data_IF_003585296771
#
_entry.id   IF_003585296771
#
_cell.length_a   1.000
_cell.length_b   1.000
_cell.length_c   1.000
_cell.angle_alpha   90.00
_cell.angle_beta   90.00
_cell.angle_gamma   90.00
#
_symmetry.space_group_name_H-M   'P 1'
#
loop_
_entity.id
_entity.type
_entity.pdbx_description
1 polymer ?
#
# COMPACT_ATOMS: atom_id res chain seq x y z
N UNK A 1 41.33 26.83 -2.04
CA UNK A 1 41.07 28.28 -0.47
C UNK A 1 40.13 28.90 -2.14
N UNK A 2 39.63 29.19 -2.29
CA UNK A 2 38.18 29.74 -2.79
C UNK A 2 36.55 29.74 -2.74
N UNK A 3 36.59 30.26 -1.49
CA UNK A 3 35.34 30.53 -1.04
C UNK A 3 34.00 31.35 -1.68
N UNK A 4 33.30 30.85 -2.24
CA UNK A 4 32.31 31.84 -3.20
C UNK A 4 31.18 32.10 -2.09
N UNK A 5 31.02 32.70 -1.42
CA UNK A 5 29.55 33.65 -0.82
C UNK A 5 28.59 34.04 -1.68
N UNK A 6 27.41 33.02 -1.64
CA UNK A 6 26.35 33.56 -1.91
C UNK A 6 25.41 34.39 -1.09
N UNK A 7 25.59 35.29 -2.18
CA UNK A 7 24.56 36.67 -1.60
C UNK A 7 23.40 36.85 -1.65
N UNK A 8 22.55 36.67 -0.45
CA UNK A 8 21.03 36.77 -0.32
C UNK A 8 20.85 38.16 -0.65
N UNK A 9 19.68 38.09 -1.71
CA UNK A 9 18.58 39.37 -1.85
C UNK A 9 18.02 40.05 -1.02
N UNK A 10 17.35 40.57 0.27
CA UNK A 10 16.32 40.69 1.15
C UNK A 10 15.23 41.47 0.52
N UNK A 11 14.61 41.52 -0.96
CA UNK A 11 13.38 42.13 -1.30
C UNK A 11 12.30 40.78 -2.07
N UNK A 12 11.29 40.38 -1.62
CA UNK A 12 10.57 40.15 -1.53
C UNK A 12 9.41 39.78 -0.35
N UNK A 13 9.17 40.76 0.59
CA UNK A 13 7.82 40.41 1.58
C UNK A 13 7.41 41.62 1.56
N UNK A 14 6.01 41.76 0.64
CA UNK A 14 5.17 42.82 1.12
C UNK A 14 4.15 42.45 0.56
N UNK A 15 2.86 42.70 0.55
CA UNK A 15 1.73 42.60 0.15
C UNK A 15 0.69 41.56 0.70
N UNK A 16 -0.16 40.99 1.44
CA UNK A 16 -1.56 42.51 1.84
C UNK A 16 -2.03 41.50 2.60
N UNK A 17 -2.04 41.78 4.37
CA UNK A 17 -2.96 41.72 5.38
C UNK A 17 -4.18 42.50 4.91
N UNK A 18 -5.39 41.97 4.48
CA UNK A 18 -6.98 42.86 4.39
C UNK A 18 -8.27 42.33 5.31
N UNK A 19 -7.91 43.14 6.90
CA UNK A 19 -8.85 43.01 7.79
C UNK A 19 -9.94 43.20 7.29
N UNK A 20 -11.04 42.36 7.40
CA UNK A 20 -12.50 42.79 7.18
C UNK A 20 -13.86 42.11 8.31
N UNK A 21 -13.56 43.00 9.63
CA UNK A 21 -14.67 43.43 10.81
C UNK A 21 -15.68 44.02 10.25
N UNK A 22 -16.79 42.97 9.90
CA UNK A 22 -18.13 43.40 10.22
C UNK A 22 -19.09 42.28 10.28
N UNK A 23 -20.18 42.55 10.95
CA UNK A 23 -20.56 43.06 11.45
C UNK A 23 -21.89 42.10 12.99
N UNK A 24 -21.97 42.80 13.91
CA UNK A 24 -23.09 41.79 15.15
C UNK A 24 -24.42 42.65 14.36
N UNK A 25 -25.90 41.57 14.74
CA UNK A 25 -26.95 42.80 14.95
C UNK A 25 -27.49 41.37 15.36
N UNK A 26 -28.57 41.75 16.87
CA UNK A 26 -29.46 40.74 17.06
C UNK A 26 -30.75 40.88 16.67
N UNK A 27 -31.18 39.84 17.36
CA UNK A 27 -33.08 39.94 18.06
C UNK A 27 -34.07 40.02 16.69
N UNK A 28 -34.82 39.10 16.52
CA UNK A 28 -36.13 39.20 16.44
C UNK A 28 -37.19 38.10 17.34
N UNK A 29 -37.59 38.17 18.12
CA UNK A 29 -38.81 37.95 18.79
C UNK A 29 -39.53 38.07 18.22
N UNK A 30 -40.24 37.17 18.30
CA UNK A 30 -41.77 36.85 17.71
C UNK A 30 -42.61 35.99 16.95
N UNK A 31 -43.27 35.18 17.51
CA UNK A 31 -44.88 34.78 17.79
C UNK A 31 -45.18 33.91 17.66
N UNK A 32 -45.72 33.04 19.04
CA UNK A 32 -46.98 32.17 19.12
C UNK A 32 -47.78 32.02 18.48
N UNK A 33 -48.22 31.11 17.40
CA UNK A 33 -49.46 30.81 16.96
C UNK A 33 -49.70 29.68 16.98
N UNK A 34 -50.74 29.51 18.00
CA UNK A 34 -51.34 27.79 17.92
C UNK A 34 -52.34 27.75 17.10
N UNK A 35 -51.92 26.78 16.43
CA UNK A 35 -52.93 25.92 15.42
C UNK A 35 -53.57 24.69 15.91
N UNK A 36 -54.30 24.37 16.57
CA UNK A 36 -55.31 23.42 17.29
C UNK A 36 -55.23 22.71 16.11
N UNK A 37 -54.95 21.43 15.55
CA UNK A 37 -55.21 20.39 14.89
C UNK A 37 -55.71 19.44 15.90
N UNK A 38 -57.39 19.42 15.12
CA UNK A 38 -58.36 18.71 15.76
C UNK A 38 -58.01 16.88 15.04
N UNK A 39 -57.80 16.00 15.83
CA UNK A 39 -58.15 14.90 16.19
C UNK A 39 -60.01 14.25 15.72
N UNK A 40 -59.31 14.10 14.65
CA UNK A 40 -59.84 13.07 13.71
C UNK A 40 -59.83 11.48 13.68
N UNK A 41 -60.35 10.98 15.15
CA UNK A 41 -60.41 9.30 15.30
C UNK A 41 -61.22 9.06 14.05
N UNK A 42 -60.97 8.12 12.99
CA UNK A 42 -61.72 7.18 12.77
C UNK A 42 -60.78 6.13 12.91
N UNK A 43 -61.16 4.86 13.44
CA UNK A 43 -60.82 3.17 13.46
C UNK A 43 -60.61 2.74 11.74
N UNK A 44 -59.48 1.91 11.53
CA UNK A 44 -59.25 0.89 11.28
C UNK A 44 -58.09 0.29 10.82
N UNK A 45 -57.78 -0.08 12.29
CA UNK A 45 -57.08 -1.50 12.60
C UNK A 45 -57.03 -2.42 11.37
N UNK A 46 -56.82 -2.55 10.47
CA UNK A 46 -56.21 -3.66 9.88
C UNK A 46 -55.09 -3.92 10.03
N UNK A 47 -55.01 -5.30 11.23
CA UNK A 47 -54.04 -5.66 11.22
C UNK A 47 -53.28 -6.91 10.63
N UNK A 48 -52.14 -6.14 9.46
CA UNK A 48 -51.79 -6.78 8.37
C UNK A 48 -50.84 -7.84 9.03
N UNK A 49 -51.37 -9.20 9.62
CA UNK A 49 -49.89 -10.12 10.12
C UNK A 49 -48.81 -10.11 9.46
N UNK A 50 -47.69 -10.00 10.43
CA UNK A 50 -46.29 -10.18 9.88
C UNK A 50 -46.08 -11.07 9.00
N UNK A 51 -45.43 -10.82 7.73
CA UNK A 51 -45.05 -11.45 6.47
C UNK A 51 -43.82 -12.72 7.24
N UNK A 52 -44.18 -13.85 6.98
CA UNK A 52 -43.84 -15.11 7.65
C UNK A 52 -41.66 -14.19 7.29
N UNK A 53 -40.86 -14.12 7.84
CA UNK A 53 -39.52 -14.12 7.17
C UNK A 53 -39.32 -15.40 6.77
N UNK A 54 -38.97 -15.81 5.63
CA UNK A 54 -38.59 -16.50 4.94
C UNK A 54 -36.86 -16.62 5.33
N UNK A 55 -36.94 -18.12 5.94
CA UNK A 55 -35.43 -18.21 6.69
C UNK A 55 -34.23 -18.01 5.31
N UNK A 56 -33.23 -17.09 5.86
CA UNK A 56 -32.19 -16.64 5.50
C UNK A 56 -31.57 -17.99 4.47
N UNK A 57 -31.80 -18.02 3.50
CA UNK A 57 -30.42 -19.02 2.17
C UNK A 57 -29.52 -19.27 3.33
N UNK A 58 -28.49 -20.43 3.69
CA UNK A 58 -27.44 -20.13 4.65
C UNK A 58 -26.34 -19.50 3.61
N UNK A 59 -25.96 -18.56 4.10
CA UNK A 59 -25.18 -17.76 3.39
C UNK A 59 -23.81 -18.80 3.42
N UNK A 60 -23.24 -18.74 2.23
CA UNK A 60 -21.96 -19.89 2.02
C UNK A 60 -21.14 -19.00 2.83
N UNK A 61 -20.01 -20.28 3.53
CA UNK A 61 -18.95 -19.24 4.41
C UNK A 61 -18.11 -18.49 3.27
N UNK A 62 -17.64 -17.25 3.43
CA UNK A 62 -17.45 -16.46 2.73
C UNK A 62 -15.56 -17.20 3.24
N UNK A 63 -15.63 -17.54 1.46
CA UNK A 63 -13.64 -18.20 1.17
C UNK A 63 -12.70 -17.28 1.97
N UNK A 64 -12.56 -17.10 3.06
CA UNK A 64 -11.76 -17.16 4.20
C UNK A 64 -10.37 -16.82 3.06
N UNK A 65 -10.44 -15.76 2.32
CA UNK A 65 -9.06 -15.67 1.69
C UNK A 65 -8.08 -15.54 2.52
N UNK A 66 -6.93 -16.72 3.17
CA UNK A 66 -6.11 -16.57 3.81
C UNK A 66 -4.73 -15.88 3.06
N UNK A 67 -5.30 -14.49 3.55
CA UNK A 67 -4.17 -13.06 3.56
C UNK A 67 -2.94 -14.22 4.05
N UNK A 68 -1.85 -14.46 3.41
CA UNK A 68 -0.85 -15.14 3.45
C UNK A 68 -0.08 -13.80 4.18
N UNK A 69 0.04 -14.04 5.28
CA UNK A 69 0.62 -12.94 6.11
C UNK A 69 2.23 -13.14 5.68
N UNK A 70 2.72 -11.63 5.79
CA UNK A 70 4.10 -11.54 5.58
C UNK A 70 5.21 -12.59 6.50
N UNK A 71 5.94 -13.57 5.67
CA UNK A 71 6.85 -14.35 6.22
C UNK A 71 7.98 -13.56 6.85
N UNK A 72 8.54 -13.13 7.97
CA UNK A 72 10.22 -12.80 8.24
C UNK A 72 10.84 -13.40 7.57
N UNK A 73 12.37 -12.92 7.03
CA UNK A 73 13.30 -13.25 6.13
C UNK A 73 14.39 -13.32 6.67
N UNK A 74 15.39 -13.32 6.14
CA UNK A 74 16.72 -13.09 6.22
C UNK A 74 17.02 -11.18 5.66
N UNK A 75 18.08 -10.36 6.79
CA UNK A 75 18.37 -8.96 6.38
C UNK A 75 16.87 -8.37 7.07
N UNK A 76 15.94 -8.64 7.11
CA UNK A 76 14.55 -8.09 8.02
C UNK A 76 15.19 -7.38 8.90
N UNK A 77 14.53 -6.43 9.65
CA UNK A 77 15.10 -5.35 10.56
C UNK A 77 13.80 -5.42 11.13
N UNK A 78 13.90 -6.50 12.60
CA UNK A 78 12.65 -6.34 13.63
C UNK A 78 13.26 -5.20 14.53
N UNK A 79 12.09 -4.83 15.15
CA UNK A 79 11.78 -4.15 16.43
C UNK A 79 11.18 -5.11 17.20
N UNK A 80 11.58 -5.20 18.43
CA UNK A 80 11.11 -5.76 19.58
C UNK A 80 10.79 -5.47 21.09
N UNK A 81 9.61 -5.52 21.64
CA UNK A 81 9.07 -4.63 22.55
C UNK A 81 9.00 -5.10 23.67
N UNK A 82 9.63 -5.10 25.09
CA UNK A 82 8.92 -6.32 26.02
C UNK A 82 8.32 -5.34 27.01
N UNK A 83 7.31 -5.95 27.00
CA UNK A 83 6.27 -5.06 28.22
C UNK A 83 7.31 -4.71 29.61
N UNK A 84 7.47 -3.73 30.10
CA UNK A 84 7.86 -3.44 32.17
C UNK A 84 9.46 -4.06 31.62
N UNK A 85 10.45 -4.14 30.66
CA UNK A 85 11.54 -4.53 30.72
C UNK A 85 12.45 -3.74 29.23
N UNK A 86 12.78 -2.56 29.55
CA UNK A 86 13.25 -1.64 28.59
C UNK A 86 14.74 -2.35 28.08
N UNK A 87 15.66 -3.22 28.75
CA UNK A 87 16.72 -3.51 28.54
C UNK A 87 16.77 -4.51 27.33
N UNK A 88 15.54 -5.33 27.41
CA UNK A 88 15.25 -6.20 26.39
C UNK A 88 14.48 -5.46 25.32
N UNK A 89 14.31 -4.28 25.15
CA UNK A 89 13.67 -3.61 24.28
C UNK A 89 15.02 -3.25 23.02
N UNK A 90 14.86 -4.25 21.89
CA UNK A 90 15.78 -2.93 20.45
C UNK A 90 15.33 -3.95 19.73
N UNK A 91 16.17 -3.00 18.79
CA UNK A 91 15.80 -3.25 17.10
C UNK A 91 17.63 -4.73 16.67
N UNK A 92 17.08 -5.12 16.65
CA UNK A 92 17.89 -6.50 15.33
C UNK A 92 17.48 -6.69 14.01
N UNK A 93 18.33 -7.14 13.54
CA UNK A 93 18.44 -7.73 12.13
C UNK A 93 18.12 -9.13 12.37
N UNK A 94 17.37 -10.11 11.59
CA UNK A 94 17.58 -11.32 10.88
C UNK A 94 19.09 -11.67 10.42
N UNK A 95 19.72 -12.99 11.11
CA UNK A 95 21.03 -13.14 9.95
C UNK A 95 20.35 -13.56 8.75
N UNK A 96 21.13 -14.17 8.14
CA UNK A 96 20.96 -15.14 6.22
C UNK A 96 20.67 -16.50 7.18
N UNK A 97 20.67 -16.88 8.13
CA UNK A 97 19.94 -17.86 8.17
C UNK A 97 18.59 -18.11 9.16
N UNK A 98 18.12 -16.82 9.07
CA UNK A 98 16.97 -16.70 9.46
C UNK A 98 16.77 -16.83 11.32
N UNK A 99 17.92 -16.44 11.77
CA UNK A 99 18.16 -15.99 13.17
C UNK A 99 18.38 -14.96 13.72
N UNK A 100 17.83 -14.35 15.30
CA UNK A 100 17.96 -13.58 15.84
C UNK A 100 18.70 -13.67 16.96
N UNK A 101 19.46 -12.59 17.57
CA UNK A 101 20.34 -12.97 18.55
C UNK A 101 19.93 -11.90 19.82
N UNK A 102 19.84 -12.31 21.12
CA UNK A 102 18.72 -11.62 21.80
C UNK A 102 19.29 -12.11 23.09
N UNK A 103 19.68 -11.06 24.50
CA UNK A 103 19.64 -11.08 25.48
C UNK A 103 19.21 -11.87 26.20
N UNK A 104 19.52 -12.72 26.96
CA UNK A 104 19.20 -13.90 27.78
C UNK A 104 19.00 -14.94 27.15
N UNK A 105 17.58 -14.91 25.89
CA UNK A 105 17.07 -16.03 25.11
C UNK A 105 18.26 -16.39 24.34
N UNK A 106 19.24 -16.08 24.07
CA UNK A 106 20.31 -16.55 23.11
C UNK A 106 19.73 -16.01 21.68
N UNK A 107 19.89 -17.35 20.90
CA UNK A 107 19.93 -17.21 19.22
C UNK A 107 18.40 -18.26 19.05
N UNK A 108 17.55 -17.23 18.23
CA UNK A 108 16.27 -17.85 17.74
C UNK A 108 16.25 -17.83 16.88
N UNK A 109 15.24 -18.89 16.20
CA UNK A 109 15.14 -19.47 14.74
C UNK A 109 13.57 -18.65 14.34
N UNK A 110 13.52 -17.43 13.63
CA UNK A 110 12.50 -16.62 13.39
C UNK A 110 12.05 -16.50 12.18
N UNK A 111 12.99 -16.71 11.37
CA UNK A 111 12.96 -16.74 9.89
C UNK A 111 11.52 -18.37 9.03
N UNK A 112 10.61 -17.55 8.18
CA UNK A 112 9.58 -18.14 7.94
C UNK A 112 8.96 -18.07 8.84
N UNK A 113 8.35 -17.68 10.20
CA UNK A 113 7.35 -17.07 11.15
C UNK A 113 6.78 -15.88 10.83
N UNK A 114 5.71 -15.75 11.13
CA UNK A 114 4.86 -14.56 10.58
C UNK A 114 4.97 -13.67 12.06
N UNK A 115 4.82 -12.42 11.83
CA UNK A 115 5.04 -11.41 13.23
C UNK A 115 4.48 -11.95 14.33
N UNK A 116 3.50 -12.43 14.39
CA UNK A 116 2.42 -13.08 15.14
C UNK A 116 3.49 -14.51 16.20
N UNK A 117 3.42 -15.33 15.16
CA UNK A 117 4.28 -16.48 15.57
C UNK A 117 5.79 -16.23 16.17
N UNK A 118 6.27 -15.27 15.88
CA UNK A 118 7.50 -14.80 16.38
C UNK A 118 7.30 -14.05 17.74
N UNK A 119 6.13 -13.48 18.17
CA UNK A 119 5.89 -12.71 19.37
C UNK A 119 5.83 -14.26 20.69
N UNK A 120 4.79 -14.85 19.97
CA UNK A 120 4.34 -16.10 20.62
C UNK A 120 5.39 -16.83 21.32
N UNK A 121 6.48 -17.16 20.30
CA UNK A 121 7.88 -17.92 20.45
C UNK A 121 8.86 -17.38 21.38
N UNK A 122 8.73 -15.97 21.09
CA UNK A 122 9.57 -15.09 22.06
C UNK A 122 9.30 -14.81 23.95
N UNK A 123 7.97 -14.84 23.82
CA UNK A 123 7.46 -14.67 24.92
C UNK A 123 7.51 -16.39 25.36
N UNK A 124 7.40 -16.76 25.27
CA UNK A 124 7.30 -18.52 25.41
C UNK A 124 8.86 -18.49 26.12
N UNK A 125 10.36 -18.14 25.30
CA UNK A 125 11.18 -18.22 25.52
C UNK A 125 11.30 -17.58 26.58
N UNK A 126 11.10 -16.20 27.02
CA UNK A 126 11.22 -15.41 27.90
C UNK A 126 10.79 -16.12 29.10
N UNK A 127 9.31 -16.68 29.25
CA UNK A 127 9.00 -17.24 29.95
C UNK A 127 9.06 -18.44 30.87
N UNK A 128 10.08 -19.43 30.00
CA UNK A 128 10.87 -20.53 30.50
C UNK A 128 11.61 -20.48 31.52
N UNK A 129 12.49 -19.21 31.46
CA UNK A 129 13.36 -19.08 32.39
C UNK A 129 13.54 -17.80 33.09
N UNK A 130 13.02 -16.62 32.61
CA UNK A 130 13.33 -15.06 32.70
C UNK A 130 12.35 -14.10 33.08
N UNK A 131 10.94 -14.29 32.86
CA UNK A 131 9.78 -13.33 33.23
C UNK A 131 8.49 -14.56 33.33
N UNK A 132 7.77 -13.81 34.44
CA UNK A 132 6.75 -14.46 34.43
C UNK A 132 5.75 -13.37 33.48
N UNK A 133 4.72 -14.04 32.66
CA UNK A 133 4.13 -13.72 31.95
C UNK A 133 4.24 -12.64 30.51
N UNK A 134 5.60 -12.36 30.26
CA UNK A 134 5.98 -11.28 29.45
C UNK A 134 4.90 -11.33 28.19
N UNK A 135 4.92 -9.97 28.31
CA UNK A 135 4.17 -9.22 27.02
C UNK A 135 4.92 -9.29 26.03
N UNK A 136 4.88 -9.32 24.56
CA UNK A 136 6.40 -9.56 23.62
C UNK A 136 5.55 -8.36 22.60
N UNK A 137 5.98 -7.51 21.65
CA UNK A 137 5.41 -7.06 20.68
C UNK A 137 6.41 -6.71 19.55
N UNK A 138 6.47 -7.36 18.68
CA UNK A 138 7.38 -7.61 17.21
C UNK A 138 7.19 -6.13 15.75
N UNK A 139 7.52 -5.56 15.64
CA UNK A 139 7.46 -4.73 14.94
C UNK A 139 8.80 -4.94 13.46
N UNK A 140 8.20 -5.32 12.64
CA UNK A 140 9.02 -5.16 11.40
C UNK A 140 9.13 -3.72 10.52
N UNK A 141 10.27 -3.21 11.10
CA UNK A 141 10.84 -1.86 10.76
C UNK A 141 11.26 -2.15 9.18
N UNK A 142 11.84 -2.97 8.48
CA UNK A 142 12.34 -2.95 7.40
C UNK A 142 12.01 -4.05 6.89
N UNK A 143 11.41 -4.42 5.37
CA UNK A 143 11.38 -5.68 4.77
C UNK A 143 12.14 -5.61 3.81
N UNK A 144 13.15 -6.45 4.11
CA UNK A 144 14.56 -6.28 2.92
C UNK A 144 14.05 -7.74 2.29
N UNK A 145 13.75 -8.77 2.66
CA UNK A 145 13.66 -10.28 2.65
C UNK A 145 12.77 -10.73 1.56
N UNK A 146 11.79 -9.74 1.45
CA UNK A 146 10.60 -10.15 0.10
C UNK A 146 10.78 -8.60 -0.49
N UNK A 147 11.75 -8.93 -1.95
CA UNK A 147 11.36 -7.26 -3.01
C UNK A 147 11.14 -8.25 -4.33
N UNK A 148 10.81 -7.25 -5.12
CA UNK A 148 10.44 -7.51 -6.81
C UNK A 148 11.30 -6.28 -7.10
N UNK A 149 11.99 -6.71 -8.21
CA UNK A 149 12.64 -5.58 -9.44
C UNK A 149 11.57 -5.21 -10.45
N UNK A 150 11.24 -3.81 -10.61
CA UNK A 150 10.38 -3.81 -11.48
C UNK A 150 11.43 -2.60 -12.60
N UNK A 151 11.25 -3.28 -14.18
CA UNK A 151 12.15 -2.06 -14.59
C UNK A 151 11.43 -1.88 -16.12
N UNK A 152 12.07 -1.23 -17.30
CA UNK A 152 11.43 -0.75 -18.41
C UNK A 152 10.62 0.24 -18.45
N UNK A 153 9.55 0.78 -18.76
CA UNK A 153 8.69 1.29 -19.67
C UNK A 153 7.68 2.18 -18.35
N UNK A 154 8.11 2.18 -17.10
CA UNK A 154 7.40 2.38 -15.65
C UNK A 154 7.43 3.83 -15.15
N UNK A 155 6.87 4.74 -14.84
CA UNK A 155 7.06 6.17 -14.07
C UNK A 155 8.55 6.06 -12.95
N UNK A 156 8.64 4.88 -12.67
CA UNK A 156 9.19 4.48 -11.16
C UNK A 156 9.88 3.20 -11.14
N UNK A 157 11.22 2.93 -12.52
CA UNK A 157 11.76 1.65 -12.08
C UNK A 157 12.58 1.43 -10.98
N UNK A 158 12.51 0.32 -10.36
CA UNK A 158 13.20 0.35 -9.39
C UNK A 158 13.19 -1.02 -8.09
N UNK A 159 13.78 -1.12 -6.89
CA UNK A 159 13.24 -2.39 -6.27
C UNK A 159 12.22 -2.20 -5.31
N UNK A 160 11.46 -2.83 -5.14
CA UNK A 160 10.11 -2.68 -4.06
C UNK A 160 10.29 -3.82 -3.41
N UNK A 161 9.81 -3.46 -2.10
CA UNK A 161 9.35 -4.20 -1.19
C UNK A 161 8.04 -4.70 -0.32
N UNK A 162 7.81 -5.90 -0.39
CA UNK A 162 6.98 -6.85 -0.58
C UNK A 162 6.65 -7.14 0.99
N UNK A 163 4.98 -6.31 1.14
CA UNK A 163 4.50 -6.32 2.43
C UNK A 163 3.72 -7.09 3.07
N UNK A 164 3.46 -8.14 2.07
CA UNK A 164 2.33 -9.31 1.74
C UNK A 164 1.95 -9.86 0.43
N UNK A 165 1.12 -10.49 0.43
CA UNK A 165 0.95 -10.55 -0.68
C UNK A 165 0.09 -9.99 -1.55
N UNK A 166 0.96 -9.34 -2.87
CA UNK A 166 0.82 -8.47 -3.68
C UNK A 166 0.68 -8.64 -5.02
N UNK A 167 -0.37 -8.48 -5.94
CA UNK A 167 -0.59 -8.26 -7.09
C UNK A 167 0.49 -7.82 -8.42
N UNK A 168 0.46 -8.28 -9.30
CA UNK A 168 0.97 -7.45 -10.62
C UNK A 168 0.84 -6.41 -10.72
N UNK A 169 -0.90 -6.10 -10.47
CA UNK A 169 -1.17 -4.52 -10.47
C UNK A 169 -0.95 -3.46 -9.52
N UNK A 170 -1.26 -4.19 -8.59
CA UNK A 170 -0.31 -3.36 -7.26
C UNK A 170 1.02 -3.23 -7.21
N UNK A 171 1.90 -4.11 -7.96
CA UNK A 171 3.71 -3.39 -7.63
C UNK A 171 3.61 -2.74 -8.92
N UNK A 172 2.76 -2.44 -9.98
CA UNK A 172 3.22 -1.54 -11.48
C UNK A 172 2.24 -0.41 -10.67
N UNK A 173 1.35 -0.57 -9.55
CA UNK A 173 1.06 1.02 -8.87
C UNK A 173 2.37 1.55 -8.04
N UNK A 174 2.99 0.46 -7.26
CA UNK A 174 4.21 1.41 -6.98
C UNK A 174 5.00 1.59 -7.25
N UNK A 175 5.14 1.49 -8.79
CA UNK A 175 6.25 1.50 -9.76
C UNK A 175 6.34 2.78 -9.87
N UNK A 176 4.92 3.98 -9.48
CA UNK A 176 4.07 4.87 -9.61
C UNK A 176 3.24 4.56 -11.41
N UNK A 177 3.15 3.57 -11.67
CA UNK A 177 1.98 3.06 -12.72
C UNK A 177 3.05 3.13 -14.18
N UNK A 178 1.87 3.47 -14.70
CA UNK A 178 2.15 3.17 -16.35
C UNK A 178 3.11 4.76 -17.01
N UNK A 179 4.02 4.35 -17.46
CA UNK A 179 5.55 5.41 -18.19
C UNK A 179 4.44 5.69 -19.70
N UNK A 180 5.27 7.07 -19.98
CA UNK A 180 4.32 7.53 -20.73
C UNK A 180 4.47 6.94 -22.22
N UNK A 181 5.29 6.08 -22.48
CA UNK A 181 5.68 5.12 -23.58
C UNK A 181 5.45 3.83 -23.49
N UNK A 182 4.94 3.25 -22.44
CA UNK A 182 4.97 2.04 -22.27
C UNK A 182 3.87 1.29 -22.73
N UNK A 183 4.25 -0.37 -22.82
CA UNK A 183 2.87 -1.61 -23.81
C UNK A 183 2.55 -2.00 -22.04
N UNK A 184 1.26 -1.96 -21.82
CA UNK A 184 0.99 -2.24 -21.07
C UNK A 184 -0.17 -3.75 -21.57
N UNK A 185 0.26 -3.98 -22.88
CA UNK A 185 -0.49 -5.55 -23.02
C UNK A 185 0.60 -6.37 -23.31
N UNK A 186 1.86 -5.90 -22.89
CA UNK A 186 3.07 -6.59 -23.15
C UNK A 186 3.68 -6.89 -21.88
N UNK A 187 3.54 -7.31 -20.61
CA UNK A 187 4.51 -7.18 -19.63
C UNK A 187 4.49 -8.53 -18.82
N UNK A 188 6.05 -8.94 -19.13
CA UNK A 188 6.79 -9.59 -18.77
C UNK A 188 6.85 -10.01 -17.14
N UNK A 189 6.94 -11.02 -16.66
CA UNK A 189 7.41 -11.40 -15.45
C UNK A 189 8.55 -12.81 -15.22
N UNK A 190 9.33 -12.31 -15.11
CA UNK A 190 10.62 -13.17 -15.16
C UNK A 190 10.15 -13.75 -13.41
N UNK A 191 10.25 -14.67 -13.07
CA UNK A 191 10.58 -16.05 -12.00
C UNK A 191 11.06 -16.96 -11.99
N UNK A 192 12.14 -17.27 -10.83
CA UNK A 192 12.80 -17.98 -10.75
C UNK A 192 12.53 -19.70 -10.26
N UNK A 193 12.57 -20.50 -11.30
CA UNK A 193 12.18 -21.66 -11.13
C UNK A 193 13.64 -22.51 -10.12
N UNK A 194 12.85 -23.34 -9.55
CA UNK A 194 13.75 -24.31 -8.33
C UNK A 194 14.90 -24.91 -9.25
N UNK A 195 14.83 -25.51 -10.77
CA UNK A 195 16.17 -25.26 -11.23
C UNK A 195 17.31 -24.20 -11.98
N UNK A 196 16.97 -23.30 -11.15
CA UNK A 196 17.75 -22.06 -11.31
C UNK A 196 17.84 -20.96 -12.41
N UNK A 197 16.48 -21.79 -13.37
CA UNK A 197 16.16 -21.12 -14.75
C UNK A 197 15.38 -19.65 -14.18
N UNK A 198 15.30 -18.96 -14.76
CA UNK A 198 13.87 -17.55 -14.69
C UNK A 198 12.85 -18.23 -15.83
N UNK A 199 11.44 -18.39 -15.10
CA UNK A 199 10.43 -18.41 -16.74
C UNK A 199 10.16 -17.30 -16.57
N UNK A 200 9.52 -16.76 -18.11
CA UNK A 200 9.42 -16.23 -18.49
C UNK A 200 8.04 -16.22 -18.42
N UNK A 201 6.84 -15.13 -17.73
CA UNK A 201 5.45 -15.33 -18.44
C UNK A 201 4.90 -13.76 -18.69
N UNK A 202 3.88 -13.94 -19.95
CA UNK A 202 3.45 -12.78 -20.40
C UNK A 202 2.30 -12.42 -20.12
N UNK A 203 2.19 -10.93 -19.72
CA UNK A 203 0.84 -10.65 -19.13
C UNK A 203 0.15 -9.40 -19.56
N UNK A 204 -1.17 -9.58 -20.13
CA UNK A 204 -1.79 -8.24 -20.79
C UNK A 204 -2.53 -7.63 -19.45
N UNK A 205 -1.82 -6.33 -19.12
CA UNK A 205 -1.85 -5.39 -17.72
C UNK A 205 -3.59 -4.65 -18.52
N UNK A 206 -3.66 -4.64 -19.83
CA UNK A 206 -5.23 -3.91 -20.05
C UNK A 206 -6.47 -4.51 -19.91
N UNK A 207 -6.55 -6.51 -20.17
CA UNK A 207 -6.85 -7.08 -19.65
C UNK A 207 -7.41 -7.56 -18.15
N UNK A 208 -6.41 -7.47 -17.52
CA UNK A 208 -6.14 -7.83 -16.03
C UNK A 208 -7.07 -6.96 -15.42
N UNK A 209 -7.09 -5.20 -15.84
CA UNK A 209 -7.76 -4.23 -15.52
C UNK A 209 -9.32 -4.05 -15.83
N UNK A 210 -9.42 -4.41 -17.25
CA UNK A 210 -10.82 -5.28 -17.66
C UNK A 210 -11.65 -6.45 -16.72
N UNK A 211 -11.08 -7.10 -16.21
CA UNK A 211 -11.41 -7.91 -15.42
C UNK A 211 -11.56 -9.36 -16.66
N UNK A 212 -11.00 -9.25 -16.82
CA UNK A 212 -11.04 -10.26 -18.14
C UNK A 212 -10.11 -11.33 -17.87
N UNK A 213 -9.05 -11.38 -16.90
CA UNK A 213 -8.16 -11.90 -16.40
C UNK A 213 -7.56 -12.02 -14.94
N UNK A 214 -7.45 -13.07 -14.38
CA UNK A 214 -7.03 -12.55 -13.22
C UNK A 214 -5.65 -12.19 -13.26
N UNK A 215 -5.36 -11.16 -11.66
CA UNK A 215 -4.69 -10.34 -11.56
C UNK A 215 -3.20 -11.31 -11.06
N UNK A 216 -2.02 -11.83 -11.09
CA UNK A 216 -1.35 -13.09 -10.87
C UNK A 216 -0.63 -12.23 -9.43
N UNK A 217 -0.24 -13.09 -8.67
CA UNK A 217 0.50 -12.78 -7.29
C UNK A 217 1.90 -12.68 -8.06
N UNK A 218 2.84 -11.42 -6.77
CA UNK A 218 4.03 -11.60 -7.42
C UNK A 218 4.63 -12.17 -6.63
N UNK A 219 5.55 -12.91 -6.28
CA UNK A 219 6.59 -13.23 -4.98
C UNK A 219 7.68 -12.63 -5.11
N UNK A 220 8.70 -13.18 -4.13
CA UNK A 220 9.75 -12.44 -3.69
C UNK A 220 10.77 -13.00 -4.82
N UNK A 221 12.13 -12.07 -4.85
CA UNK A 221 12.80 -12.04 -6.47
C UNK A 221 12.34 -12.06 -7.68
N UNK A 222 11.26 -11.94 -8.03
CA UNK A 222 10.60 -11.69 -9.36
C UNK A 222 10.81 -10.49 -10.01
N UNK A 223 11.13 -10.40 -11.05
CA UNK A 223 11.42 -9.69 -12.24
C UNK A 223 10.54 -9.15 -12.56
N UNK A 224 10.02 -7.84 -13.24
CA UNK A 224 8.76 -7.27 -13.96
C UNK A 224 9.61 -6.62 -14.97
N UNK A 225 9.13 -6.47 -16.10
CA UNK A 225 9.99 -5.88 -17.20
C UNK A 225 8.69 -5.30 -17.84
N UNK A 226 8.49 -4.15 -18.24
CA UNK A 226 7.19 -3.43 -19.10
C UNK A 226 8.25 -2.82 -20.05
N UNK A 227 7.76 -3.34 -21.39
CA UNK A 227 8.67 -3.33 -22.76
C UNK A 227 7.41 -1.39 -23.25
N UNK A 228 8.55 -0.70 -23.88
CA UNK A 228 8.35 0.56 -24.42
C UNK A 228 7.57 -0.01 -26.11
N UNK A 229 6.31 0.91 -26.35
CA UNK A 229 5.49 1.14 -27.53
C UNK A 229 6.40 1.50 -28.29
N UNK A 230 6.89 0.80 -29.57
CA UNK A 230 7.63 1.25 -30.51
C UNK A 230 6.80 2.20 -31.40
N UNK A 231 5.45 1.83 -31.85
CA UNK A 231 4.63 2.82 -32.11
C UNK A 231 4.04 4.05 -32.23
N UNK A 232 3.75 4.09 -30.62
CA UNK A 232 4.23 5.48 -29.94
C UNK A 232 5.24 6.38 -29.85
N UNK A 233 6.50 5.63 -30.34
CA UNK A 233 7.94 6.21 -30.08
C UNK A 233 7.94 7.27 -32.16
N UNK A 234 7.30 6.14 -32.91
CA UNK A 234 7.38 6.91 -34.01
C UNK A 234 6.41 7.72 -34.46
N UNK A 235 5.26 7.93 -34.37
CA UNK A 235 4.41 8.82 -34.00
C UNK A 235 4.86 10.32 -32.90
N UNK A 236 5.72 10.71 -32.26
CA UNK A 236 5.70 11.34 -31.83
C UNK A 236 7.04 11.72 -32.38
N UNK A 237 7.96 11.58 -33.08
CA UNK A 237 9.31 11.77 -33.82
C UNK A 237 8.36 12.30 -35.05
N UNK A 238 7.43 11.92 -35.67
CA UNK A 238 7.06 11.98 -37.00
C UNK A 238 6.29 13.51 -37.07
N UNK A 239 5.21 13.29 -35.70
CA UNK A 239 4.77 15.09 -34.72
C UNK A 239 5.76 15.79 -35.27
N UNK A 240 6.67 15.86 -34.19
CA UNK A 240 7.43 16.48 -33.94
C UNK A 240 8.24 17.38 -35.45
N UNK A 241 8.12 16.58 -35.82
CA UNK A 241 9.23 16.79 -37.65
C UNK A 241 8.02 17.22 -38.27
N UNK A 242 6.81 17.16 -38.72
CA UNK A 242 5.74 17.59 -39.19
C UNK A 242 5.41 19.22 -38.78
N UNK A 243 5.41 19.41 -37.50
CA UNK A 243 5.62 20.16 -37.00
C UNK A 243 6.22 21.36 -36.90
N UNK A 244 7.74 20.99 -37.09
CA UNK A 244 8.79 21.66 -37.53
C UNK A 244 8.72 21.99 -38.94
N UNK A 245 8.41 21.73 -39.62
CA UNK A 245 8.54 21.52 -41.67
C UNK A 245 7.39 22.68 -41.65
N UNK A 246 6.15 22.61 -40.94
CA UNK A 246 5.26 23.08 -41.59
C UNK A 246 5.45 24.82 -40.67
N UNK A 247 6.34 25.30 -39.43
CA UNK A 247 7.11 26.48 -39.22
C UNK A 247 8.12 27.08 -39.63
N UNK A 248 8.74 26.31 -40.24
CA UNK A 248 9.83 26.64 -41.12
C UNK A 248 9.56 26.87 -42.68
N UNK A 249 9.08 28.41 -42.76
CA UNK A 249 8.75 28.65 -44.44
C UNK A 249 10.05 28.82 -45.47
N UNK A 250 10.63 28.50 -44.88
CA UNK A 250 12.13 29.05 -45.47
C UNK A 250 13.31 27.89 -46.08
N UNK A 251 12.62 26.58 -46.57
CA UNK A 251 13.27 25.69 -47.17
C UNK A 251 12.82 25.38 -48.69
#
# INVERSE_FOLDING_TARGET
MNRRRFKVDPKLFAVATAVACLALSPACLGQESGERISLKMTDELTLSAPKALEPAAPVAPAATSTLRDYRIGGDDLLEIQVFGVEQLSRTVRVNSRGQVSLPLVGTLQVGGLTGQEAEALLAQKLAESYLQNPQVSLFIREYTSQRVTVEGAVNKPGVYPLRGPTTLLQTLALAGGQGSLSDMSEVMLFRASADGKRAAQVYDVERIRAGEVDDPTVMSEDLIVVKRSQTRILFKDSVLRDILDAINPFR
#
